data_IF_216409848197
#
_entry.id   IF_216409848197
#
_cell.length_a   1.000
_cell.length_b   1.000
_cell.length_c   1.000
_cell.angle_alpha   90.00
_cell.angle_beta   90.00
_cell.angle_gamma   90.00
#
_symmetry.space_group_name_H-M   'P 1'
#
loop_
_entity.id
_entity.type
_entity.pdbx_description
1 polymer ?
#
# COMPACT_ATOMS: atom_id res chain seq x y z
N UNK A 1 5.85 -9.84 19.00
CA UNK A 1 6.02 -8.90 18.15
C UNK A 1 4.98 -8.55 16.98
N UNK A 2 4.64 -7.55 16.56
CA UNK A 2 3.75 -7.39 15.92
C UNK A 2 3.41 -6.59 14.50
N UNK A 3 4.00 -6.99 13.59
CA UNK A 3 4.25 -6.67 12.62
C UNK A 3 3.40 -5.49 11.85
N UNK A 4 2.90 -4.34 12.61
CA UNK A 4 1.85 -3.69 12.16
C UNK A 4 3.00 -2.26 11.86
N UNK A 5 3.36 -1.54 10.93
CA UNK A 5 3.77 -0.59 10.49
C UNK A 5 3.61 0.41 11.24
N UNK A 6 4.31 1.22 12.15
CA UNK A 6 4.69 2.25 13.03
C UNK A 6 4.06 3.38 12.72
N UNK A 7 2.02 3.33 12.71
CA UNK A 7 1.45 3.85 12.35
C UNK A 7 1.00 5.09 14.14
N UNK A 8 1.16 5.93 14.56
CA UNK A 8 0.91 6.71 15.63
C UNK A 8 -0.30 6.41 16.01
N UNK A 9 -1.39 6.17 15.02
CA UNK A 9 -2.35 5.86 15.84
C UNK A 9 -2.95 4.67 16.87
N UNK A 10 -1.84 3.95 15.77
CA UNK A 10 -2.07 2.11 16.53
C UNK A 10 -0.51 1.92 17.94
N UNK A 11 0.03 3.08 17.68
CA UNK A 11 0.94 2.79 18.94
C UNK A 11 0.61 3.35 20.04
N UNK A 12 -0.19 4.20 20.40
CA UNK A 12 -1.41 4.70 21.54
C UNK A 12 -1.92 3.60 22.06
N UNK A 13 -2.41 2.58 21.30
CA UNK A 13 -3.37 1.47 21.41
C UNK A 13 -2.35 0.48 22.28
N UNK A 14 -1.12 -0.04 21.25
CA UNK A 14 -0.41 -0.69 22.01
C UNK A 14 0.57 -0.58 22.88
N UNK A 15 0.38 0.62 23.44
CA UNK A 15 1.52 1.00 24.85
C UNK A 15 -0.04 1.27 26.08
N UNK A 16 -1.17 1.56 25.47
CA UNK A 16 -1.86 0.92 27.20
C UNK A 16 -2.00 -0.27 27.06
N UNK A 17 -2.06 -1.40 26.04
CA UNK A 17 -2.48 -2.66 26.00
C UNK A 17 -0.89 -3.03 26.80
N UNK A 18 0.09 -2.39 26.10
CA UNK A 18 1.24 -2.96 26.89
C UNK A 18 1.45 -2.37 28.18
N UNK A 19 1.00 -1.26 28.64
CA UNK A 19 0.94 -1.12 30.27
C UNK A 19 0.09 -2.08 30.48
N UNK A 20 -1.37 -2.30 30.24
CA UNK A 20 -2.40 -2.98 30.98
C UNK A 20 -1.69 -4.61 31.04
N UNK A 21 -1.09 -4.51 30.20
CA UNK A 21 -0.59 -5.96 30.11
C UNK A 21 0.29 -6.82 31.72
N UNK A 22 1.48 -5.52 31.46
CA UNK A 22 2.12 -5.54 32.93
C UNK A 22 1.45 -4.96 34.48
N UNK A 23 0.46 -4.34 33.77
CA UNK A 23 -0.02 -3.83 35.69
C UNK A 23 -1.33 -4.33 35.73
N UNK A 24 -2.17 -4.59 35.00
CA UNK A 24 -3.42 -4.96 35.79
C UNK A 24 -3.60 -6.34 36.08
N UNK A 25 -2.83 -7.35 35.71
CA UNK A 25 -2.80 -8.93 36.49
C UNK A 25 -1.49 -9.95 36.63
N UNK A 26 -0.10 -8.71 36.73
CA UNK A 26 0.73 -9.74 36.51
C UNK A 26 1.43 -10.79 35.31
N UNK A 27 0.67 -10.59 34.08
CA UNK A 27 0.78 -11.66 32.84
C UNK A 27 0.22 -12.70 33.59
N UNK A 28 -0.16 -13.25 34.42
CA UNK A 28 -1.13 -14.73 34.71
C UNK A 28 -1.72 -14.88 33.78
N UNK A 29 -2.70 -14.67 32.91
CA UNK A 29 -3.60 -14.87 32.27
C UNK A 29 -3.25 -14.43 30.51
N UNK A 30 -1.96 -14.26 30.43
CA UNK A 30 -1.55 -14.13 29.02
C UNK A 30 -1.23 -14.36 28.05
N UNK A 31 -2.14 -16.00 28.07
CA UNK A 31 -1.78 -16.77 26.92
C UNK A 31 -3.86 -16.52 26.64
N UNK A 32 -4.71 -16.29 27.59
CA UNK A 32 -6.34 -15.54 27.01
C UNK A 32 -6.45 -14.26 26.59
N UNK A 33 -5.35 -12.94 26.84
CA UNK A 33 -4.82 -11.93 26.76
C UNK A 33 -4.34 -11.77 25.17
N UNK A 34 -3.65 -12.68 24.92
CA UNK A 34 -3.20 -13.50 23.63
C UNK A 34 -4.01 -13.81 22.56
N UNK A 35 -4.81 -14.83 22.92
CA UNK A 35 -5.81 -15.45 22.00
C UNK A 35 -7.01 -14.35 21.71
N UNK A 36 -7.28 -13.38 22.73
CA UNK A 36 -8.23 -12.12 22.64
C UNK A 36 -7.86 -10.92 21.42
N UNK A 37 -6.58 -10.92 21.59
CA UNK A 37 -5.76 -9.13 21.28
C UNK A 37 -5.45 -9.67 20.06
N UNK A 38 -4.68 -11.06 19.62
CA UNK A 38 -3.75 -11.63 18.06
C UNK A 38 -4.98 -12.25 17.49
N UNK A 39 -6.11 -13.03 17.83
CA UNK A 39 -7.07 -13.29 17.13
C UNK A 39 -8.44 -12.50 16.55
N UNK A 40 -7.72 -11.17 16.76
CA UNK A 40 -8.68 -9.96 15.90
C UNK A 40 -9.04 -10.70 14.19
N UNK A 41 -10.48 -10.84 13.88
CA UNK A 41 -10.83 -11.59 13.25
C UNK A 41 -10.23 -11.13 11.77
N UNK A 42 -9.08 -11.43 11.31
CA UNK A 42 -8.57 -11.82 9.63
C UNK A 42 -8.90 -10.32 9.13
N UNK A 43 -8.53 -9.12 9.52
CA UNK A 43 -8.50 -7.43 8.80
C UNK A 43 -7.63 -7.72 7.80
N UNK A 44 -6.48 -8.22 8.35
CA UNK A 44 -4.99 -8.25 7.72
C UNK A 44 -4.66 -8.72 6.30
N UNK A 45 -5.20 -10.19 6.02
CA UNK A 45 -4.73 -10.67 4.42
C UNK A 45 -5.32 -10.07 3.30
N UNK A 46 -6.31 -9.09 3.37
CA UNK A 46 -6.97 -8.80 2.10
C UNK A 46 -5.74 -7.50 1.64
N UNK A 47 -4.84 -6.46 3.01
CA UNK A 47 -3.95 -5.87 3.12
C UNK A 47 -2.81 -6.27 2.50
N UNK A 48 -2.07 -7.11 3.21
CA UNK A 48 -0.77 -8.63 2.44
C UNK A 48 -1.02 -8.96 1.20
N UNK A 49 -2.41 -8.85 0.44
CA UNK A 49 -2.17 -9.24 -1.09
C UNK A 49 -2.07 -8.47 -1.75
N UNK A 50 -3.33 -6.91 -1.28
CA UNK A 50 -2.43 -5.65 -2.17
C UNK A 50 -1.07 -5.38 -2.19
N UNK A 51 -0.62 -4.99 -1.25
CA UNK A 51 1.19 -5.20 -1.11
C UNK A 51 1.81 -6.27 -1.69
N UNK A 52 1.72 -7.47 -1.67
CA UNK A 52 2.71 -8.11 -2.91
C UNK A 52 1.97 -7.97 -4.34
N UNK A 53 0.48 -7.79 -4.73
CA UNK A 53 0.85 -7.70 -6.05
C UNK A 53 1.30 -6.32 -6.40
N UNK A 54 1.38 -5.19 -5.52
CA UNK A 54 2.08 -3.86 -5.74
C UNK A 54 3.54 -4.33 -6.04
N UNK A 55 4.11 -5.23 -5.40
CA UNK A 55 5.91 -5.57 -5.70
C UNK A 55 5.75 -5.95 -6.81
N UNK A 56 4.92 -6.76 -7.09
CA UNK A 56 4.74 -8.23 -8.32
C UNK A 56 5.01 -6.93 -9.35
N UNK A 57 4.21 -6.31 -9.26
CA UNK A 57 3.48 -5.22 -10.59
C UNK A 57 4.82 -4.31 -10.93
N UNK A 58 6.02 -4.07 -9.89
CA UNK A 58 6.31 -3.21 -9.89
C UNK A 58 7.63 -3.77 -10.78
N UNK A 59 8.22 -4.82 -9.99
CA UNK A 59 9.54 -5.63 -10.25
C UNK A 59 8.87 -6.36 -11.91
N UNK A 60 7.77 -6.17 -12.54
CA UNK A 60 7.55 -6.60 -13.56
C UNK A 60 7.27 -5.52 -14.81
N UNK A 61 7.24 -4.27 -14.55
CA UNK A 61 7.36 -3.06 -14.71
C UNK A 61 8.43 -2.58 -14.86
N UNK A 62 10.33 -2.82 -14.06
CA UNK A 62 10.89 -2.78 -14.17
C UNK A 62 11.90 -3.38 -14.35
N UNK A 63 11.23 -5.19 -15.00
CA UNK A 63 12.41 -5.44 -15.84
C UNK A 63 11.90 -5.79 -16.92
N UNK A 64 10.88 -5.12 -18.01
CA UNK A 64 10.21 -4.83 -18.94
C UNK A 64 11.22 -3.18 -19.51
N UNK A 65 11.11 -2.24 -18.43
CA UNK A 65 12.02 -1.41 -19.07
C UNK A 65 13.33 -1.48 -19.05
N UNK A 66 13.66 -1.96 -18.15
CA UNK A 66 15.44 -2.95 -18.03
C UNK A 66 15.62 -3.18 -19.68
N UNK A 67 14.67 -4.04 -19.92
CA UNK A 67 14.85 -5.26 -21.53
C UNK A 67 14.82 -4.18 -22.62
N UNK A 68 13.64 -3.36 -22.52
CA UNK A 68 13.45 -2.40 -23.04
C UNK A 68 14.51 -1.53 -23.61
N UNK A 69 15.32 -1.28 -22.72
CA UNK A 69 16.07 -0.24 -22.90
C UNK A 69 17.72 -0.43 -23.30
N UNK A 70 17.76 -2.04 -22.81
CA UNK A 70 18.85 -2.84 -23.76
C UNK A 70 18.84 -3.00 -25.18
N UNK A 71 17.66 -3.36 -25.51
CA UNK A 71 17.02 -3.75 -27.08
C UNK A 71 17.25 -2.19 -27.75
N UNK A 72 17.02 -1.20 -27.38
CA UNK A 72 17.21 0.09 -27.80
C UNK A 72 18.70 0.25 -27.67
N UNK A 73 19.79 0.23 -27.06
CA UNK A 73 21.16 0.38 -27.01
C UNK A 73 21.58 -0.47 -28.35
N UNK A 74 21.29 -1.62 -28.08
CA UNK A 74 21.96 -2.09 -28.98
C UNK A 74 21.08 -1.91 -30.72
N UNK A 75 20.27 -1.49 -30.86
CA UNK A 75 19.37 -1.06 -31.99
C UNK A 75 20.04 0.57 -32.29
N UNK A 76 20.39 1.26 -31.30
CA UNK A 76 21.06 2.53 -31.28
C UNK A 76 22.84 1.95 -31.92
N UNK A 77 23.22 1.24 -31.56
CA UNK A 77 24.60 0.88 -32.01
C UNK A 77 24.93 0.51 -33.40
N UNK A 78 23.58 -0.29 -33.93
CA UNK A 78 23.55 -0.97 -35.30
C UNK A 78 23.43 0.52 -36.22
N UNK A 79 22.31 1.15 -35.86
CA UNK A 79 21.54 2.08 -36.97
C UNK A 79 21.84 3.57 -36.52
N UNK A 80 23.07 3.78 -36.07
CA UNK A 80 23.32 4.97 -35.48
C UNK A 80 22.78 6.50 -36.20
N UNK A 81 23.10 6.28 -37.31
CA UNK A 81 23.13 7.32 -38.84
C UNK A 81 21.22 7.67 -38.93
N UNK A 82 20.54 7.06 -38.35
CA UNK A 82 18.85 7.76 -38.79
C UNK A 82 18.38 7.96 -37.76
N UNK A 83 17.96 9.79 -37.98
CA UNK A 83 17.34 10.82 -37.14
C UNK A 83 15.56 9.62 -36.66
N UNK A 84 15.62 8.34 -36.93
CA UNK A 84 14.11 7.38 -36.77
C UNK A 84 14.83 6.99 -35.18
N UNK A 85 15.55 6.74 -35.10
CA UNK A 85 15.99 5.86 -33.53
C UNK A 85 15.78 7.13 -32.21
N UNK A 86 16.30 8.47 -32.54
CA UNK A 86 15.86 9.53 -31.45
C UNK A 86 14.27 9.17 -30.96
N UNK A 87 13.59 9.54 -32.20
CA UNK A 87 11.94 9.29 -31.92
C UNK A 87 11.34 8.16 -31.31
N UNK A 88 11.90 6.60 -31.79
CA UNK A 88 11.75 5.41 -31.12
C UNK A 88 12.14 5.51 -29.75
N UNK A 89 13.18 5.79 -29.46
CA UNK A 89 13.93 6.06 -28.04
C UNK A 89 12.96 6.73 -27.21
N UNK A 90 12.39 7.52 -27.69
CA UNK A 90 10.83 8.71 -27.04
C UNK A 90 9.75 7.94 -27.06
N UNK A 91 9.46 7.39 -27.61
CA UNK A 91 8.35 6.39 -28.17
C UNK A 91 8.26 5.64 -27.03
N UNK A 92 9.40 4.56 -27.06
CA UNK A 92 9.50 3.75 -25.72
C UNK A 92 9.57 4.43 -24.30
N UNK A 93 9.78 5.82 -24.28
CA UNK A 93 9.74 6.34 -22.76
C UNK A 93 8.16 6.83 -22.66
N UNK A 94 7.32 6.69 -23.42
CA UNK A 94 5.66 7.08 -23.46
C UNK A 94 4.82 6.03 -22.50
N UNK A 95 5.60 4.52 -22.65
CA UNK A 95 4.66 3.35 -22.01
C UNK A 95 5.04 3.62 -20.19
N UNK A 96 6.45 3.94 -20.04
CA UNK A 96 6.34 3.94 -18.27
C UNK A 96 5.83 5.58 -17.93
N UNK A 97 5.72 6.67 -18.58
CA UNK A 97 5.54 7.85 -18.27
C UNK A 97 3.83 7.46 -18.31
N UNK A 98 3.30 7.20 -19.37
CA UNK A 98 1.70 6.99 -19.21
C UNK A 98 1.12 5.91 -17.98
N UNK A 99 2.39 4.74 -18.08
CA UNK A 99 1.63 3.82 -16.60
C UNK A 99 1.61 4.36 -15.29
N UNK A 100 2.72 5.18 -15.09
CA UNK A 100 3.35 5.89 -14.12
C UNK A 100 2.10 7.14 -13.58
N UNK A 101 2.03 8.07 -14.50
CA UNK A 101 0.92 8.98 -14.73
C UNK A 101 -0.58 7.92 -14.18
N UNK A 102 -0.88 7.35 -15.00
CA UNK A 102 -2.66 6.52 -15.09
C UNK A 102 -2.81 6.06 -13.83
N UNK A 103 -0.96 5.34 -12.93
CA UNK A 103 -1.30 5.04 -11.54
C UNK A 103 -1.00 6.09 -10.40
N UNK A 104 -0.55 7.16 -10.46
CA UNK A 104 -0.92 8.33 -9.54
C UNK A 104 -2.18 8.96 -9.74
N UNK A 105 -2.90 8.46 -10.77
CA UNK A 105 -4.56 9.26 -10.76
C UNK A 105 -5.59 7.62 -10.05
N UNK A 106 -5.21 6.84 -10.44
CA UNK A 106 -5.72 5.28 -9.86
C UNK A 106 -5.57 5.61 -8.13
N UNK A 107 -4.40 6.18 -7.79
CA UNK A 107 -4.12 5.83 -6.35
C UNK A 107 -4.58 7.21 -6.02
N UNK A 108 -4.62 8.37 -6.45
CA UNK A 108 -5.64 9.76 -5.64
C UNK A 108 -6.77 9.38 -6.02
N UNK A 109 -7.72 8.47 -6.71
CA UNK A 109 -8.88 8.10 -6.78
C UNK A 109 -9.47 7.39 -5.49
N UNK A 110 -8.52 6.46 -5.33
CA UNK A 110 -8.56 4.86 -4.83
C UNK A 110 -8.78 6.06 -3.24
N UNK A 111 -7.84 7.14 -2.91
CA UNK A 111 -7.62 7.21 -1.80
C UNK A 111 -9.20 8.61 -1.33
N UNK A 112 -9.42 8.97 -2.08
CA UNK A 112 -10.76 9.95 -2.56
C UNK A 112 -11.73 8.81 -2.29
N UNK A 113 -11.97 7.80 -2.81
CA UNK A 113 -12.88 6.98 -2.38
C UNK A 113 -12.89 6.97 -1.20
N UNK A 114 -11.68 6.27 -0.50
CA UNK A 114 -11.63 5.43 0.71
C UNK A 114 -11.97 6.24 1.76
N UNK A 115 -11.34 7.40 1.38
CA UNK A 115 -11.04 8.87 2.26
C UNK A 115 -12.82 9.84 2.34
N UNK A 116 -13.90 9.24 1.58
CA UNK A 116 -15.00 9.86 1.43
C UNK A 116 -15.66 8.94 2.27
N UNK A 117 -15.67 7.54 1.86
CA UNK A 117 -16.27 6.26 3.10
C UNK A 117 -16.19 6.59 4.56
N UNK A 118 -14.67 7.01 4.46
CA UNK A 118 -14.00 6.86 6.46
C UNK A 118 -14.82 8.44 6.87
N UNK A 119 -14.53 8.96 5.89
CA UNK A 119 -15.68 10.54 6.13
C UNK A 119 -17.51 10.33 6.77
N UNK A 120 -18.00 9.72 5.60
CA UNK A 120 -19.41 8.97 6.26
C UNK A 120 -19.90 8.10 6.72
N UNK A 121 -18.74 7.04 6.91
CA UNK A 121 -19.00 6.65 8.35
C UNK A 121 -19.12 7.23 9.59
N UNK A 122 -17.58 8.03 9.48
CA UNK A 122 -17.55 8.46 11.15
C UNK A 122 -18.90 9.86 11.12
N UNK A 123 -19.68 10.12 10.15
CA UNK A 123 -20.95 11.03 10.02
C UNK A 123 -22.02 10.18 10.62
N UNK A 124 -22.16 9.16 10.54
CA UNK A 124 -22.83 8.31 10.99
C UNK A 124 -23.30 7.47 12.38
N UNK A 125 -21.80 7.50 12.56
CA UNK A 125 -21.34 6.90 14.04
C UNK A 125 -22.08 7.91 14.93
N UNK A 126 -21.48 9.34 14.37
CA UNK A 126 -21.59 10.38 15.33
C UNK A 126 -23.20 10.81 15.43
N UNK A 127 -24.48 10.57 14.25
CA UNK A 127 -25.60 10.52 15.09
C UNK A 127 -26.45 9.64 15.46
N UNK A 128 -25.61 8.52 14.98
CA UNK A 128 -25.95 6.93 15.93
C UNK A 128 -25.45 7.49 17.51
N UNK A 129 -24.61 8.11 18.01
CA UNK A 129 -24.72 8.48 19.06
C UNK A 129 -25.21 9.71 19.99
N UNK A 130 -26.13 10.30 18.93
CA UNK A 130 -26.78 11.34 19.76
C UNK A 130 -28.39 10.93 20.01
N UNK A 131 -28.68 9.78 19.22
CA UNK A 131 -30.25 9.24 18.98
C UNK A 131 -30.20 8.43 20.28
N UNK A 132 -28.69 8.24 21.25
CA UNK A 132 -28.90 7.27 22.29
C UNK A 132 -28.59 7.95 23.80
N UNK A 133 -28.81 9.18 23.54
CA UNK A 133 -28.73 10.25 24.72
C UNK A 133 -29.96 10.67 24.69
#
# INVERSE_FOLDING_TARGET
FNPYQFSLRYFKKDLRAWYSFFFSEHGKHWIQWYDRQQLQPRTGFRHTVIDINFILVYFFCAVWFATMNQKLTLLGSIFASYWYIDALHLITLIPPVCISLLFCGLLTFAEVCVGCSGKVARSLRRERGRLRL
#
